data_IF_899700301421
#
_entry.id   IF_899700301421
#
_cell.length_a   1.000
_cell.length_b   1.000
_cell.length_c   1.000
_cell.angle_alpha   90.00
_cell.angle_beta   90.00
_cell.angle_gamma   90.00
#
_symmetry.space_group_name_H-M   'P 1'
#
loop_
_entity.id
_entity.type
_entity.pdbx_description
1 polymer ?
#
# COMPACT_ATOMS: atom_id res chain seq x y z
N UNK A 1 2.24 0.57 -2.17
CA UNK A 1 3.89 -0.45 -1.94
C UNK A 1 4.90 0.91 -1.51
N UNK A 2 5.21 0.33 -0.43
CA UNK A 2 5.69 1.08 0.74
C UNK A 2 7.41 0.75 0.84
N UNK A 3 8.45 1.56 0.36
CA UNK A 3 9.89 1.28 0.70
C UNK A 3 10.25 1.86 1.85
N UNK A 4 11.57 1.08 1.81
CA UNK A 4 12.53 1.74 2.74
C UNK A 4 12.13 2.65 3.34
N UNK A 5 12.65 3.87 3.78
CA UNK A 5 12.12 4.84 4.95
C UNK A 5 11.26 5.39 4.54
N UNK A 6 9.65 4.94 3.08
CA UNK A 6 8.82 5.44 3.08
C UNK A 6 7.77 4.92 4.51
N UNK A 7 8.04 3.87 5.26
CA UNK A 7 7.47 3.75 6.38
C UNK A 7 7.13 4.64 7.88
N UNK A 8 7.93 5.89 7.44
CA UNK A 8 7.85 6.91 8.36
C UNK A 8 7.43 8.60 7.42
N UNK A 9 6.41 7.96 6.24
CA UNK A 9 5.63 8.91 5.20
C UNK A 9 4.24 8.61 6.30
N UNK A 10 3.89 10.21 6.18
CA UNK A 10 2.25 10.57 6.84
C UNK A 10 1.18 9.71 6.61
N UNK A 11 0.95 9.63 5.25
CA UNK A 11 -0.12 8.73 4.89
C UNK A 11 0.02 6.88 5.10
N UNK A 12 1.55 6.41 5.22
CA UNK A 12 1.48 5.15 5.73
C UNK A 12 1.56 5.11 7.51
N UNK A 13 2.34 5.68 8.32
CA UNK A 13 1.60 6.14 9.86
C UNK A 13 0.59 6.35 10.00
N UNK A 14 -0.62 6.76 9.19
CA UNK A 14 -1.83 6.69 9.95
C UNK A 14 -2.50 5.14 9.36
N UNK A 15 -2.26 4.67 7.89
CA UNK A 15 -2.73 3.49 8.09
C UNK A 15 -2.52 2.67 8.68
N UNK A 16 -1.13 3.00 9.73
CA UNK A 16 -0.63 1.76 10.91
C UNK A 16 -0.90 2.48 12.08
N UNK A 17 -1.51 3.41 12.26
CA UNK A 17 -2.00 3.57 13.64
C UNK A 17 -0.77 3.69 14.47
N UNK A 18 0.62 4.05 13.97
CA UNK A 18 1.46 4.24 15.03
C UNK A 18 2.88 4.65 14.26
N UNK A 19 3.54 5.37 14.84
CA UNK A 19 4.83 6.34 14.69
C UNK A 19 5.63 5.31 13.92
N UNK A 20 5.77 3.94 13.55
CA UNK A 20 6.52 3.30 12.56
C UNK A 20 7.82 3.61 12.80
N UNK A 21 8.45 4.20 13.66
CA UNK A 21 9.83 4.66 14.04
C UNK A 21 10.95 2.79 14.00
N UNK A 22 11.64 2.52 13.80
CA UNK A 22 12.86 1.67 13.59
C UNK A 22 14.20 2.07 14.04
N UNK A 23 14.75 1.31 14.91
CA UNK A 23 16.80 1.73 14.66
C UNK A 23 17.31 1.50 13.23
N UNK A 24 18.36 1.63 13.09
CA UNK A 24 19.00 1.67 12.08
C UNK A 24 20.62 2.12 12.65
N UNK A 25 20.96 1.57 11.25
CA UNK A 25 22.74 0.97 10.99
C UNK A 25 23.17 1.54 9.81
N UNK A 26 24.21 2.44 9.48
CA UNK A 26 24.78 2.51 8.07
C UNK A 26 26.20 1.77 8.32
N UNK A 27 26.22 1.04 7.86
CA UNK A 27 27.49 0.19 8.13
C UNK A 27 28.42 -0.64 6.36
N UNK A 28 27.61 -0.90 5.58
CA UNK A 28 27.46 -1.31 4.45
C UNK A 28 27.62 -3.22 4.58
N UNK A 29 26.49 -3.48 5.64
CA UNK A 29 26.48 -4.95 5.69
C UNK A 29 25.36 -5.76 4.95
N UNK A 30 26.12 -6.56 4.50
CA UNK A 30 25.48 -7.62 4.32
C UNK A 30 23.86 -8.17 4.85
N UNK A 31 23.10 -7.87 3.82
CA UNK A 31 21.67 -8.66 4.08
C UNK A 31 21.45 -9.58 3.44
N UNK A 32 20.76 -10.96 4.40
CA UNK A 32 20.18 -11.68 3.33
C UNK A 32 18.53 -12.26 3.62
N UNK A 33 17.82 -11.54 2.65
CA UNK A 33 15.95 -11.43 2.64
C UNK A 33 15.85 -13.23 2.70
N UNK A 34 14.94 -13.73 3.61
CA UNK A 34 14.65 -14.94 3.25
C UNK A 34 13.11 -14.84 3.19
N UNK A 35 12.60 -16.03 1.17
CA UNK A 35 11.48 -16.23 1.41
C UNK A 35 10.72 -17.15 2.58
N UNK A 36 10.20 -16.17 3.73
CA UNK A 36 9.18 -17.90 4.85
C UNK A 36 8.43 -18.03 3.94
N UNK A 37 7.17 -17.75 3.20
CA UNK A 37 6.10 -17.76 2.33
C UNK A 37 6.65 -17.97 1.10
N UNK A 38 6.93 -19.06 0.83
CA UNK A 38 7.12 -19.29 -0.70
C UNK A 38 6.00 -19.45 -1.29
N UNK A 39 4.78 -19.84 -0.79
CA UNK A 39 3.38 -19.73 -1.59
C UNK A 39 2.48 -18.33 -1.95
N UNK A 40 3.06 -17.44 -1.22
CA UNK A 40 2.47 -15.93 -1.65
C UNK A 40 2.85 -15.14 -2.79
N UNK A 41 1.67 -14.73 -3.31
CA UNK A 41 1.87 -14.56 -4.86
C UNK A 41 3.28 -13.15 -5.39
N UNK A 42 3.47 -12.65 -3.78
CA UNK A 42 5.04 -11.86 -3.92
C UNK A 42 6.21 -12.63 -4.17
N UNK A 43 6.40 -14.24 -3.51
CA UNK A 43 7.47 -14.82 -3.56
C UNK A 43 7.24 -15.51 -4.98
N UNK A 44 6.34 -15.38 -5.97
CA UNK A 44 6.89 -16.14 -6.98
C UNK A 44 7.67 -15.77 -8.11
N UNK A 45 8.62 -16.93 -7.75
CA UNK A 45 9.65 -16.68 -8.87
C UNK A 45 11.13 -16.07 -8.77
N UNK A 46 11.12 -16.55 -7.00
CA UNK A 46 12.14 -15.92 -6.27
C UNK A 46 12.89 -17.24 -5.79
N UNK A 47 13.83 -16.95 -5.32
CA UNK A 47 15.16 -17.86 -5.11
C UNK A 47 14.57 -18.19 -3.26
N UNK A 48 14.97 -18.88 -3.07
CA UNK A 48 14.90 -19.51 -1.55
C UNK A 48 15.39 -18.09 -0.47
N UNK A 49 16.19 -17.63 -0.94
CA UNK A 49 16.37 -16.30 -0.58
C UNK A 49 17.77 -15.43 -1.69
N UNK A 50 17.17 -14.31 -1.28
CA UNK A 50 18.22 -13.17 -1.97
C UNK A 50 19.17 -12.69 -0.83
N UNK A 51 20.32 -12.39 -1.43
CA UNK A 51 21.33 -11.78 -0.79
C UNK A 51 21.90 -10.18 -1.42
N UNK A 52 21.58 -9.68 -0.79
CA UNK A 52 22.49 -7.92 -1.22
C UNK A 52 23.63 -7.75 -0.27
N UNK A 53 24.82 -7.79 -0.97
CA UNK A 53 26.23 -7.19 -0.43
C UNK A 53 26.48 -5.80 0.31
N UNK A 54 25.63 -5.64 -0.03
CA UNK A 54 25.54 -3.93 0.97
C UNK A 54 24.73 -3.48 0.95
N UNK A 55 24.02 -2.57 2.47
CA UNK A 55 22.31 -2.69 2.89
C UNK A 55 22.43 -1.91 4.25
N UNK A 56 21.74 -0.78 4.64
CA UNK A 56 21.43 -0.26 5.80
C UNK A 56 20.77 -1.80 6.78
N UNK A 57 20.91 -1.93 7.56
CA UNK A 57 20.72 -2.09 8.49
C UNK A 57 19.33 -1.41 9.51
N UNK A 58 17.85 -2.19 9.75
CA UNK A 58 17.17 -1.86 10.22
C UNK A 58 17.46 -3.11 11.56
N UNK A 59 16.84 -2.16 12.77
CA UNK A 59 17.24 -3.13 14.34
C UNK A 59 15.63 -2.92 15.10
N UNK A 60 15.78 -3.81 16.16
CA UNK A 60 14.97 -2.80 17.26
C UNK A 60 14.85 -1.88 17.54
N UNK A 61 13.20 -1.25 17.70
CA UNK A 61 12.42 -1.61 17.78
C UNK A 61 11.61 -1.45 16.50
N UNK A 62 10.84 -2.32 15.56
CA UNK A 62 10.51 -1.90 14.76
C UNK A 62 8.72 -1.38 15.03
N UNK A 63 8.24 0.09 14.84
CA UNK A 63 7.10 0.38 15.59
C UNK A 63 5.43 0.55 14.66
N UNK A 64 5.79 -0.66 13.62
CA UNK A 64 5.09 -0.99 12.79
C UNK A 64 4.03 -2.34 13.26
N UNK A 65 2.89 -2.20 13.47
CA UNK A 65 1.96 -3.53 13.82
C UNK A 65 2.48 -4.51 13.31
N UNK A 66 2.18 -6.05 13.38
CA UNK A 66 2.50 -7.24 13.17
C UNK A 66 1.39 -7.29 11.97
N UNK A 67 2.07 -7.63 10.94
CA UNK A 67 1.41 -8.07 9.62
C UNK A 67 0.65 -8.79 9.39
N UNK A 68 -0.51 -8.71 8.56
CA UNK A 68 -1.31 -9.28 8.25
C UNK A 68 -0.70 -10.90 7.51
N UNK A 69 0.35 -10.83 6.41
CA UNK A 69 1.19 -11.80 6.05
C UNK A 69 2.89 -11.27 6.00
N UNK A 70 3.68 -12.10 6.48
CA UNK A 70 4.88 -11.87 6.95
C UNK A 70 5.75 -12.87 5.81
N UNK A 71 6.03 -11.90 4.03
CA UNK A 71 6.27 -12.86 3.40
C UNK A 71 7.91 -13.12 3.16
N UNK A 72 9.01 -12.08 3.76
CA UNK A 72 10.29 -11.93 3.75
C UNK A 72 10.58 -11.50 5.35
N UNK A 73 12.02 -12.03 5.64
CA UNK A 73 12.39 -11.84 6.72
C UNK A 73 14.00 -11.71 6.11
N UNK A 74 14.63 -10.29 6.99
CA UNK A 74 16.12 -10.53 6.57
C UNK A 74 16.71 -10.75 7.53
N UNK A 75 18.14 -11.08 7.36
CA UNK A 75 18.96 -11.28 8.79
C UNK A 75 20.54 -10.82 8.23
N UNK A 76 21.21 -9.70 8.91
CA UNK A 76 22.30 -8.47 8.51
C UNK A 76 23.42 -9.65 9.45
N UNK A 77 24.69 -9.03 8.82
CA UNK A 77 25.73 -9.88 9.25
C UNK A 77 25.90 -9.37 10.50
N UNK A 78 25.69 -8.15 10.90
CA UNK A 78 25.80 -7.81 12.82
C UNK A 78 24.87 -9.19 13.34
N UNK A 79 24.16 -9.91 12.40
CA UNK A 79 23.11 -10.81 13.31
C UNK A 79 21.68 -10.41 13.89
N UNK A 80 21.33 -8.87 13.74
CA UNK A 80 19.88 -9.04 13.69
C UNK A 80 19.16 -9.35 12.72
N UNK A 81 17.56 -9.75 12.83
CA UNK A 81 16.83 -10.21 12.25
C UNK A 81 16.01 -9.40 11.90
N UNK A 82 14.93 -8.78 10.86
CA UNK A 82 14.08 -7.94 10.93
C UNK A 82 12.75 -8.36 9.74
N UNK A 83 11.31 -7.67 10.14
CA UNK A 83 10.44 -8.00 9.15
C UNK A 83 10.90 -7.31 7.87
N UNK A 84 11.43 -7.68 6.87
CA UNK A 84 11.79 -7.00 5.42
C UNK A 84 10.30 -7.21 4.91
N UNK A 85 9.39 -8.01 4.78
CA UNK A 85 8.86 -8.25 3.44
C UNK A 85 7.36 -8.31 3.99
N UNK A 86 6.27 -7.59 4.57
CA UNK A 86 5.37 -7.15 5.30
C UNK A 86 3.79 -6.39 4.43
N UNK A 87 2.98 -7.84 4.76
CA UNK A 87 1.82 -7.17 3.77
C UNK A 87 0.57 -7.05 5.14
N UNK A 88 -0.59 -6.00 4.05
CA UNK A 88 -1.24 -5.32 5.36
C UNK A 88 -2.77 -5.21 4.10
N UNK A 89 -4.23 -5.40 5.42
CA UNK A 89 -5.00 -5.27 4.50
C UNK A 89 -5.61 -4.17 5.53
N UNK A 90 -6.50 -2.96 4.69
CA UNK A 90 -6.88 -1.80 5.13
C UNK A 90 -7.95 -2.11 3.84
N UNK A 91 -9.55 -1.81 5.12
CA UNK A 91 -10.67 -2.12 4.25
C UNK A 91 -10.39 -2.71 2.54
N UNK A 92 -10.49 -2.64 1.71
CA UNK A 92 -10.09 -3.26 0.41
C UNK A 92 -9.31 -3.31 -0.39
N UNK A 93 -8.15 -2.18 0.26
CA UNK A 93 -7.07 -1.78 0.05
C UNK A 93 -5.89 -2.87 0.72
N UNK A 94 -5.00 -2.71 -0.34
CA UNK A 94 -3.75 -4.13 0.11
C UNK A 94 -2.41 -2.91 0.09
N UNK A 95 -1.33 -3.30 1.05
CA UNK A 95 -0.01 -2.72 1.48
C UNK A 95 0.96 -3.77 1.87
N UNK A 96 1.95 -3.19 0.46
CA UNK A 96 3.20 -3.99 1.15
C UNK A 96 4.11 -3.22 1.62
N UNK A 97 5.25 -3.38 2.05
CA UNK A 97 6.16 -3.01 2.91
C UNK A 97 6.96 -3.83 2.54
N UNK A 98 8.58 -3.16 1.89
CA UNK A 98 9.18 -3.93 1.90
C UNK A 98 10.78 -3.05 2.68
N UNK A 99 11.33 -3.24 2.89
CA UNK A 99 12.54 -2.63 3.77
C UNK A 99 13.94 -2.59 2.88
N UNK A 100 14.49 -3.27 1.86
CA UNK A 100 15.46 -2.94 1.28
C UNK A 100 15.60 -1.61 0.50
N UNK A 101 16.47 -1.46 0.18
CA UNK A 101 16.53 -0.01 -1.10
C UNK A 101 16.98 1.21 -0.32
N UNK A 102 18.03 1.38 0.74
CA UNK A 102 18.47 2.67 0.76
C UNK A 102 19.17 2.99 -1.07
N UNK A 103 19.46 4.92 -0.93
CA UNK A 103 20.10 5.30 -2.04
C UNK A 103 21.26 5.10 -2.77
N UNK A 104 21.87 4.92 -1.42
CA UNK A 104 23.37 4.43 -1.88
C UNK A 104 24.11 3.20 -2.41
N UNK A 105 22.70 2.19 -2.44
CA UNK A 105 23.05 1.25 -3.39
C UNK A 105 21.99 0.92 -4.27
N UNK A 106 22.52 0.00 -5.09
CA UNK A 106 21.77 -0.47 -6.57
C UNK A 106 20.63 -1.63 -6.01
N UNK A 107 20.24 -1.58 -5.09
CA UNK A 107 19.27 -2.45 -4.90
C UNK A 107 17.99 -2.90 -6.02
N UNK A 108 17.62 -1.41 -6.02
CA UNK A 108 16.40 -1.41 -6.97
C UNK A 108 16.66 -1.97 -8.84
N UNK A 109 17.91 -1.64 -9.06
CA UNK A 109 18.26 -2.46 -10.30
C UNK A 109 18.84 -3.74 -10.67
N UNK A 110 18.53 -4.20 -9.44
CA UNK A 110 18.63 -6.04 -9.47
C UNK A 110 17.49 -7.06 -10.36
N UNK A 111 17.53 -8.15 -10.66
CA UNK A 111 16.91 -8.38 -11.61
C UNK A 111 15.48 -9.41 -10.57
N UNK A 112 16.47 -9.70 -9.28
CA UNK A 112 15.23 -10.60 -8.21
C UNK A 112 14.57 -9.60 -7.77
N UNK A 113 14.91 -8.18 -7.26
CA UNK A 113 14.23 -7.37 -6.39
C UNK A 113 13.28 -6.60 -7.64
N UNK A 114 13.34 -6.22 -8.95
CA UNK A 114 12.95 -5.78 -9.77
C UNK A 114 11.67 -6.91 -10.03
N UNK A 115 12.07 -8.64 -10.18
CA UNK A 115 10.93 -9.44 -10.15
C UNK A 115 10.06 -9.31 -9.03
N UNK A 116 10.47 -9.27 -7.44
CA UNK A 116 9.58 -9.23 -6.50
C UNK A 116 8.61 -7.90 -6.59
N UNK A 117 9.34 -6.54 -6.94
CA UNK A 117 8.69 -5.42 -7.00
C UNK A 117 7.38 -5.97 -8.24
N UNK A 118 7.52 -6.09 -8.51
CA UNK A 118 6.60 -6.43 -10.48
C UNK A 118 5.42 -7.65 -9.79
N UNK A 119 5.66 -8.81 -8.67
CA UNK A 119 4.73 -9.34 -8.24
C UNK A 119 3.81 -8.42 -7.32
N UNK A 120 4.74 -7.59 -6.47
CA UNK A 120 3.91 -7.12 -5.33
C UNK A 120 3.18 -5.79 -6.13
N UNK A 121 3.31 -5.28 -7.29
CA UNK A 121 2.26 -4.56 -7.55
C UNK A 121 0.83 -5.64 -8.30
N UNK A 122 1.34 -6.71 -8.95
CA UNK A 122 0.52 -7.21 -9.27
C UNK A 122 -0.56 -7.73 -7.88
N UNK A 123 0.35 -8.04 -6.99
CA UNK A 123 -0.96 -8.41 -5.96
C UNK A 123 -1.51 -7.38 -5.07
N UNK A 124 -0.83 -6.20 -5.22
CA UNK A 124 -1.39 -4.91 -4.61
C UNK A 124 -2.93 -4.25 -5.88
N UNK A 125 -2.81 -4.65 -7.27
CA UNK A 125 -3.80 -4.50 -7.75
C UNK A 125 -4.94 -4.79 -7.35
N UNK A 126 -5.94 -3.38 -7.20
CA UNK A 126 -7.58 -3.22 -6.98
C UNK A 126 -7.68 -4.80 -7.92
N UNK A 127 -8.99 -5.57 -7.30
CA UNK A 127 -9.73 -6.80 -7.86
C UNK A 127 -11.18 -6.27 -7.98
N UNK A 128 -11.33 -5.39 -8.17
CA UNK A 128 -12.80 -4.41 -8.70
C UNK A 128 -12.35 -3.06 -7.52
N UNK A 129 -12.41 -2.03 -8.00
CA UNK A 129 -12.76 -0.77 -7.27
C UNK A 129 -14.09 -0.54 -6.28
N UNK A 130 -14.22 0.35 -5.40
CA UNK A 130 -15.73 0.62 -4.85
C UNK A 130 -16.11 1.85 -6.57
N UNK A 131 -17.23 1.17 -6.71
CA UNK A 131 -18.42 2.15 -7.88
C UNK A 131 -17.74 3.75 -8.11
N UNK A 132 -17.02 3.87 -9.26
CA UNK A 132 -16.19 5.38 -9.52
C UNK A 132 -17.44 6.43 -9.10
N UNK A 133 -18.97 5.84 -9.12
CA UNK A 133 -20.24 7.01 -9.09
C UNK A 133 -20.16 7.15 -7.48
N UNK A 134 -19.60 8.04 -6.57
CA UNK A 134 -19.93 8.60 -5.57
C UNK A 134 -21.50 9.58 -5.85
N UNK A 135 -22.28 9.74 -5.64
CA UNK A 135 -23.20 10.70 -5.84
C UNK A 135 -24.90 10.23 -5.84
N UNK A 136 -25.53 10.81 -6.77
CA UNK A 136 -26.83 10.26 -6.95
C UNK A 136 -27.09 9.14 -7.47
N UNK A 137 -27.95 8.05 -6.78
CA UNK A 137 -28.37 6.95 -6.66
C UNK A 137 -29.56 6.40 -7.34
N UNK A 138 -29.45 6.26 -8.86
CA UNK A 138 -30.93 5.81 -9.89
C UNK A 138 -31.45 4.99 -8.97
N UNK A 139 -33.13 5.20 -9.13
CA UNK A 139 -34.05 4.54 -8.09
C UNK A 139 -34.13 2.79 -9.73
N UNK A 140 -34.40 1.96 -8.94
CA UNK A 140 -34.38 0.77 -9.62
C UNK A 140 -36.27 0.78 -10.20
N UNK A 141 -37.08 1.32 -9.50
CA UNK A 141 -38.20 1.67 -10.14
C UNK A 141 -38.37 2.95 -10.18
N UNK A 142 -39.76 2.90 -10.84
CA UNK A 142 -40.46 4.09 -10.97
C UNK A 142 -40.47 4.92 -9.63
N UNK A 143 -40.01 6.16 -9.22
CA UNK A 143 -40.63 7.23 -7.52
C UNK A 143 -41.08 7.89 -8.04
N UNK A 144 -41.88 8.87 -7.34
CA UNK A 144 -42.71 9.85 -7.49
C UNK A 144 -41.16 10.93 -7.49
N UNK A 145 -41.41 11.84 -8.08
CA UNK A 145 -40.48 13.04 -8.42
C UNK A 145 -40.96 13.64 -7.01
N UNK A 146 -40.41 14.10 -5.92
CA UNK A 146 -40.56 15.04 -4.44
C UNK A 146 -40.92 16.44 -4.81
N UNK A 147 -40.31 16.77 -6.26
CA UNK A 147 -40.34 18.30 -7.25
C UNK A 147 -41.89 18.29 -7.58
N UNK A 148 -42.53 17.38 -7.89
CA UNK A 148 -43.56 17.45 -8.72
C UNK A 148 -44.93 18.67 -8.24
N UNK A 149 -45.35 19.69 -9.36
CA UNK A 149 -45.77 21.54 -8.74
C UNK A 149 -45.28 21.84 -8.00
N UNK A 150 -43.88 22.13 -7.54
CA UNK A 150 -43.07 22.75 -7.01
C UNK A 150 -42.38 23.83 -8.05
N UNK A 151 -42.15 25.13 -7.94
CA UNK A 151 -41.92 26.14 -8.38
C UNK A 151 -40.73 26.49 -8.75
N UNK A 152 -39.71 26.53 -9.79
CA UNK A 152 -38.35 26.59 -9.72
C UNK A 152 -37.58 26.99 -8.90
N UNK A 153 -38.20 28.33 -7.97
CA UNK A 153 -37.81 28.97 -6.73
C UNK A 153 -37.76 27.87 -5.61
N UNK A 154 -38.58 27.30 -5.65
CA UNK A 154 -38.46 26.37 -4.12
C UNK A 154 -37.58 24.90 -4.86
N UNK A 155 -37.56 24.75 -5.80
CA UNK A 155 -36.31 23.67 -6.55
C UNK A 155 -34.78 24.20 -6.08
N UNK A 156 -34.24 25.35 -6.27
CA UNK A 156 -32.98 26.23 -5.58
C UNK A 156 -32.70 26.36 -4.47
N UNK A 157 -33.86 26.31 -3.61
CA UNK A 157 -32.91 26.29 -2.45
C UNK A 157 -33.18 25.19 -1.46
N UNK A 158 -32.88 24.28 -2.48
CA UNK A 158 -32.92 22.73 -2.07
C UNK A 158 -31.23 21.67 -2.48
N UNK A 159 -30.99 22.79 -3.48
CA UNK A 159 -29.53 22.48 -4.07
C UNK A 159 -28.56 23.05 -2.86
N UNK A 160 -28.13 22.07 -2.35
CA UNK A 160 -26.68 22.21 -1.34
C UNK A 160 -25.26 22.46 -2.16
N UNK A 161 -24.85 23.37 -1.78
CA UNK A 161 -23.25 23.81 -2.64
C UNK A 161 -22.44 22.44 -2.55
N UNK A 162 -22.37 21.44 -4.07
CA UNK A 162 -21.71 20.67 -4.56
C UNK A 162 -22.72 19.56 -5.65
N UNK A 163 -23.82 19.82 -5.86
CA UNK A 163 -24.68 18.70 -6.64
C UNK A 163 -24.33 19.82 -8.07
N UNK A 164 -23.17 19.10 -8.89
CA UNK A 164 -22.70 19.36 -10.02
C UNK A 164 -24.49 19.78 -11.26
N UNK A 165 -24.12 20.64 -11.52
CA UNK A 165 -24.87 20.83 -13.06
C UNK A 165 -24.84 19.74 -13.82
N UNK A 166 -25.85 18.91 -14.32
CA UNK A 166 -26.03 18.41 -15.54
C UNK A 166 -25.23 19.54 -16.68
N UNK A 167 -24.26 19.36 -17.70
CA UNK A 167 -23.46 19.62 -18.59
C UNK A 167 -24.81 19.10 -19.80
N UNK A 168 -25.62 20.24 -20.10
CA UNK A 168 -26.50 19.78 -21.40
C UNK A 168 -25.34 20.08 -22.49
N UNK A 169 -24.98 18.74 -23.01
CA UNK A 169 -25.16 18.52 -24.18
C UNK A 169 -25.71 18.71 -25.52
N UNK A 170 -25.60 20.38 -25.86
CA UNK A 170 -25.89 19.93 -27.57
C UNK A 170 -25.03 19.27 -28.50
#
# INVERSE_FOLDING_TARGET
IVLHSAHLCKPFVRLMGTVCRSKWRENDELERIWVIEPGHPIARGLPEYIELPQEETYGKRFEVPAPDDLVFISWFSGGEVFRSGCCYYRGLGKIFYFRPGHEEYPTFYREDISQLLKNAVEWAKPSGGPHPTLGHYEALEPVKDKFEGRSDRERKHLDLPGSGGKEQNK
#
